data_IF_353650268621
#
_entry.id   IF_353650268621
#
_cell.length_a   1.000
_cell.length_b   1.000
_cell.length_c   1.000
_cell.angle_alpha   90.00
_cell.angle_beta   90.00
_cell.angle_gamma   90.00
#
_symmetry.space_group_name_H-M   'P 1'
#
loop_
_entity.id
_entity.type
_entity.pdbx_description
1 polymer ?
#
# COMPACT_ATOMS: atom_id res chain seq x y z
N UNK A 1 13.35 15.47 5.54
CA UNK A 1 12.76 16.48 4.99
C UNK A 1 11.17 16.09 5.42
N UNK A 2 10.82 17.47 5.55
CA UNK A 2 9.12 17.49 5.97
C UNK A 2 8.64 17.21 4.44
N UNK A 3 6.93 16.85 4.46
CA UNK A 3 5.98 17.01 3.47
C UNK A 3 6.15 17.84 2.75
N UNK A 4 6.10 18.71 3.12
CA UNK A 4 6.14 19.93 2.12
C UNK A 4 7.06 20.13 1.29
N UNK A 5 8.54 20.23 1.78
CA UNK A 5 9.75 20.02 1.26
C UNK A 5 9.70 19.17 0.37
N UNK A 6 9.41 17.61 0.59
CA UNK A 6 9.15 16.43 -0.75
C UNK A 6 8.09 16.71 -1.61
N UNK A 7 6.80 17.08 -1.36
CA UNK A 7 6.00 17.47 -2.24
C UNK A 7 7.06 18.58 -3.30
N UNK A 8 7.61 19.79 -3.13
CA UNK A 8 8.38 20.60 -3.79
C UNK A 8 9.25 19.66 -4.51
N UNK A 9 9.57 18.76 -4.17
CA UNK A 9 10.96 18.18 -4.69
C UNK A 9 10.41 17.42 -5.58
N UNK A 10 9.18 16.54 -5.55
CA UNK A 10 8.45 16.11 -6.42
C UNK A 10 8.15 16.73 -7.57
N UNK A 11 7.28 17.99 -7.60
CA UNK A 11 6.83 19.02 -8.44
C UNK A 11 8.16 19.28 -9.23
N UNK A 12 9.25 19.50 -8.80
CA UNK A 12 10.67 20.25 -9.60
C UNK A 12 10.61 18.90 -10.48
N UNK A 13 11.35 17.63 -9.55
CA UNK A 13 11.45 16.61 -10.70
C UNK A 13 10.74 15.79 -11.90
N UNK A 14 9.56 15.98 -11.88
CA UNK A 14 8.46 16.34 -12.82
C UNK A 14 8.22 17.14 -13.79
N UNK A 15 8.82 18.54 -13.47
CA UNK A 15 8.48 19.98 -14.02
C UNK A 15 8.77 19.19 -15.77
N UNK A 16 7.78 19.71 -16.61
CA UNK A 16 7.77 19.35 -17.74
C UNK A 16 7.58 17.95 -18.36
N UNK A 17 7.05 16.91 -17.59
CA UNK A 17 7.07 15.55 -17.53
C UNK A 17 5.66 15.55 -17.99
N UNK A 18 5.52 14.72 -19.20
CA UNK A 18 4.28 14.39 -19.98
C UNK A 18 3.44 13.48 -19.49
N UNK A 19 3.99 11.99 -19.06
CA UNK A 19 3.48 11.17 -18.37
C UNK A 19 3.60 10.98 -16.80
N UNK A 20 2.34 11.83 -16.19
CA UNK A 20 2.61 11.68 -14.81
C UNK A 20 1.62 10.58 -14.07
N UNK A 21 1.81 9.82 -14.81
CA UNK A 21 1.02 8.23 -14.28
C UNK A 21 2.05 8.00 -13.19
N UNK A 22 1.21 7.97 -11.64
CA UNK A 22 1.73 7.19 -10.57
C UNK A 22 1.05 5.97 -9.57
N UNK A 23 1.53 5.48 -9.02
CA UNK A 23 0.70 4.28 -7.92
C UNK A 23 1.20 4.43 -6.97
N UNK A 24 0.14 4.63 -5.76
CA UNK A 24 0.66 3.82 -4.17
C UNK A 24 0.39 2.53 -3.79
N UNK A 25 1.46 1.81 -3.40
CA UNK A 25 1.89 0.45 -3.33
C UNK A 25 2.11 0.29 -1.66
N UNK A 26 1.16 -0.68 -0.98
CA UNK A 26 1.09 -1.38 -0.20
C UNK A 26 1.21 -2.98 -0.05
N UNK A 27 2.29 -3.27 0.41
CA UNK A 27 2.83 -4.41 0.96
C UNK A 27 2.28 -4.34 2.35
N UNK A 28 1.74 -5.92 2.78
CA UNK A 28 1.81 -6.20 4.15
C UNK A 28 2.30 -7.83 4.32
N UNK A 29 3.04 -7.76 5.11
CA UNK A 29 3.73 -9.10 5.18
C UNK A 29 3.32 -9.82 6.35
N UNK A 30 3.25 -10.98 6.43
CA UNK A 30 2.90 -12.02 7.99
C UNK A 30 3.78 -13.34 7.56
N UNK A 31 4.63 -13.42 9.09
CA UNK A 31 5.56 -14.20 8.97
C UNK A 31 4.53 -15.02 10.35
N UNK A 32 4.71 -16.61 10.28
CA UNK A 32 3.65 -17.57 10.89
C UNK A 32 5.09 -18.37 10.97
N UNK A 33 5.47 -18.68 12.76
CA UNK A 33 6.07 -19.90 12.75
C UNK A 33 5.48 -21.38 12.30
N UNK A 34 6.17 -21.92 11.64
CA UNK A 34 5.89 -23.11 11.21
C UNK A 34 5.65 -24.55 11.95
N UNK A 35 6.02 -24.34 13.53
CA UNK A 35 6.30 -24.73 14.24
C UNK A 35 4.52 -24.76 15.19
N UNK A 36 3.39 -23.84 14.62
CA UNK A 36 2.31 -23.63 14.73
C UNK A 36 1.10 -24.22 13.87
N UNK A 37 1.76 -25.30 13.26
CA UNK A 37 0.99 -26.18 12.79
C UNK A 37 -0.20 -25.56 11.60
N UNK A 38 0.14 -24.22 11.45
CA UNK A 38 -1.46 -23.49 10.64
C UNK A 38 -1.44 -24.07 9.29
N UNK A 39 -2.26 -24.62 8.68
CA UNK A 39 -2.81 -24.66 6.77
C UNK A 39 -3.02 -23.32 6.74
N UNK A 40 -2.22 -22.56 5.77
CA UNK A 40 -2.47 -21.93 5.08
C UNK A 40 -2.81 -21.52 3.75
N UNK A 41 -3.76 -20.84 3.40
CA UNK A 41 -4.36 -21.05 2.21
C UNK A 41 -3.77 -20.67 1.19
N UNK A 42 -3.65 -21.33 -0.19
CA UNK A 42 -3.22 -21.25 -1.61
C UNK A 42 -4.17 -20.15 -2.23
N UNK A 43 -3.32 -18.85 -2.96
CA UNK A 43 -4.16 -17.94 -4.14
C UNK A 43 -4.34 -17.42 -3.22
N UNK A 44 -4.46 -16.69 -1.99
CA UNK A 44 -5.08 -15.91 -1.59
C UNK A 44 -3.87 -14.89 -0.95
N UNK A 45 -3.01 -14.52 -1.15
CA UNK A 45 -1.57 -14.37 -1.63
C UNK A 45 -1.21 -13.42 -2.13
N UNK A 46 -0.03 -12.63 -2.84
CA UNK A 46 0.65 -12.07 -3.71
C UNK A 46 1.83 -12.80 -3.91
N UNK A 47 2.04 -13.47 -2.80
CA UNK A 47 3.70 -14.01 -2.32
C UNK A 47 3.73 -14.76 -1.11
N UNK A 48 4.52 -15.67 -1.51
CA UNK A 48 4.54 -16.59 -0.08
C UNK A 48 6.16 -16.76 -0.25
N UNK A 49 6.80 -17.23 0.78
CA UNK A 49 8.02 -17.69 1.18
C UNK A 49 7.96 -18.46 1.94
N UNK A 50 8.18 -19.66 1.87
CA UNK A 50 8.61 -21.22 2.52
C UNK A 50 10.03 -21.36 3.10
N UNK A 51 10.23 -21.58 3.87
CA UNK A 51 11.24 -22.31 4.72
C UNK A 51 11.99 -20.62 4.96
N UNK A 52 11.14 -19.79 5.27
CA UNK A 52 11.93 -18.35 6.11
C UNK A 52 13.04 -19.17 7.26
N UNK A 53 13.72 -18.88 7.63
CA UNK A 53 14.32 -18.51 8.69
C UNK A 53 14.64 -17.51 9.26
N UNK A 54 13.77 -16.89 10.88
CA UNK A 54 13.58 -16.12 11.52
C UNK A 54 15.13 -15.97 12.12
N UNK A 55 15.74 -15.13 11.99
CA UNK A 55 16.61 -14.64 12.91
C UNK A 55 16.37 -14.54 14.59
N UNK A 56 15.62 -14.28 14.80
CA UNK A 56 15.06 -14.29 16.51
C UNK A 56 14.35 -15.10 17.08
N UNK A 57 14.51 -16.01 16.16
CA UNK A 57 13.70 -17.46 17.28
C UNK A 57 14.41 -18.39 16.88
N UNK A 58 15.31 -18.43 15.91
CA UNK A 58 15.97 -19.97 15.06
C UNK A 58 14.90 -21.06 14.28
N UNK A 59 13.70 -20.65 14.71
CA UNK A 59 12.77 -21.75 13.71
C UNK A 59 12.61 -21.11 12.33
N UNK A 60 12.07 -22.20 11.65
CA UNK A 60 12.02 -21.84 10.50
C UNK A 60 10.41 -21.44 10.29
N UNK A 61 10.36 -20.41 9.35
CA UNK A 61 8.75 -20.22 9.40
C UNK A 61 8.14 -19.81 8.01
N UNK A 62 6.83 -19.39 7.71
CA UNK A 62 6.58 -19.14 6.40
C UNK A 62 5.92 -17.60 6.57
N UNK A 63 6.50 -17.14 5.17
CA UNK A 63 5.97 -15.07 5.71
C UNK A 63 4.83 -15.29 3.66
N UNK A 64 4.21 -14.64 4.31
CA UNK A 64 2.55 -14.43 2.96
C UNK A 64 2.80 -13.10 3.10
N UNK A 65 2.61 -12.56 1.26
CA UNK A 65 2.73 -10.92 1.49
C UNK A 65 1.21 -10.68 0.31
N UNK A 66 0.52 -9.92 0.81
CA UNK A 66 -0.88 -9.19 0.27
C UNK A 66 0.02 -7.87 -0.43
N UNK A 67 -0.76 -7.42 -1.49
CA UNK A 67 -0.10 -6.16 -1.65
C UNK A 67 -1.67 -5.44 -2.01
N UNK A 68 -1.68 -4.22 -1.48
CA UNK A 68 -2.72 -3.25 -2.69
C UNK A 68 -2.06 -2.34 -3.26
N UNK A 69 -2.96 -2.00 -4.55
CA UNK A 69 -2.10 -0.61 -5.42
C UNK A 69 -3.15 0.37 -6.01
N UNK A 70 -3.08 1.39 -5.84
CA UNK A 70 -3.87 2.44 -6.26
C UNK A 70 -3.16 3.24 -6.83
N UNK A 71 -3.71 3.16 -8.74
CA UNK A 71 -3.09 4.10 -9.56
C UNK A 71 -3.82 5.54 -9.76
N UNK A 72 -3.11 6.45 -10.09
CA UNK A 72 -3.45 7.36 -10.23
C UNK A 72 -2.44 8.58 -10.80
N UNK A 73 -2.58 10.08 -11.09
CA UNK A 73 -1.69 10.37 -11.46
C UNK A 73 -1.24 12.06 -10.22
N UNK A 74 0.29 12.41 -10.65
CA UNK A 74 0.62 13.22 -10.03
C UNK A 74 0.23 14.29 -10.75
N UNK A 75 -0.48 15.70 -9.85
CA UNK A 75 -0.64 16.88 -10.16
C UNK A 75 0.66 17.63 -10.27
N UNK A 76 -0.10 19.21 -10.75
CA UNK A 76 1.42 20.13 -10.72
C UNK A 76 1.05 21.07 -10.19
N UNK A 77 0.29 21.12 -8.86
CA UNK A 77 -0.46 21.53 -8.10
C UNK A 77 -0.78 21.16 -6.74
N UNK A 78 -0.60 21.14 -5.34
CA UNK A 78 -1.33 20.82 -4.29
C UNK A 78 -2.88 21.17 -4.46
N UNK A 79 -3.58 20.14 -3.99
CA UNK A 79 -5.08 20.28 -4.14
C UNK A 79 -5.91 19.37 -2.42
N UNK A 80 -6.24 20.60 -1.68
CA UNK A 80 -6.60 19.98 -0.30
C UNK A 80 -5.38 20.01 0.72
N UNK A 81 -5.90 19.98 2.16
CA UNK A 81 -5.28 20.04 3.08
C UNK A 81 -5.16 19.01 4.21
N UNK A 82 -6.07 18.02 3.75
CA UNK A 82 -5.84 16.91 5.11
C UNK A 82 -4.99 15.51 4.18
N UNK A 83 -4.97 14.58 4.77
CA UNK A 83 -4.41 13.93 4.68
C UNK A 83 -2.21 14.11 5.08
N UNK A 84 -1.60 13.40 4.38
CA UNK A 84 -0.14 13.06 4.74
C UNK A 84 0.51 13.00 3.28
N UNK A 85 2.10 13.19 3.61
CA UNK A 85 3.06 13.11 2.42
C UNK A 85 2.76 13.84 0.96
N UNK A 86 1.99 12.41 0.24
CA UNK A 86 1.99 12.88 -0.85
C UNK A 86 0.17 13.33 -1.81
N UNK A 87 -0.16 12.89 -0.83
CA UNK A 87 -1.90 13.00 -0.63
C UNK A 87 -2.40 14.34 -1.47
N UNK A 88 -1.87 15.42 -0.80
CA UNK A 88 -2.50 16.86 -2.05
C UNK A 88 -2.19 16.76 -3.51
N UNK A 89 -0.95 15.60 -4.05
CA UNK A 89 -0.60 15.97 -5.31
C UNK A 89 -0.79 14.68 -6.01
N UNK A 90 -1.90 13.35 -5.16
CA UNK A 90 -1.79 12.67 -6.12
C UNK A 90 -3.60 12.72 -6.59
N UNK A 91 -3.86 12.71 -7.43
CA UNK A 91 -4.81 12.81 -8.15
C UNK A 91 -5.54 10.88 -8.28
N UNK A 92 -6.99 10.86 -7.47
CA UNK A 92 -7.65 9.50 -7.70
C UNK A 92 -9.07 9.88 -8.91
N UNK A 93 -8.31 8.92 -10.29
CA UNK A 93 -9.60 9.30 -11.34
C UNK A 93 -10.70 8.66 -11.00
N UNK A 94 -11.07 8.13 -9.88
CA UNK A 94 -11.89 7.07 -9.12
C UNK A 94 -12.90 8.41 -9.15
N UNK A 95 -12.51 9.13 -7.96
CA UNK A 95 -13.27 10.18 -7.20
C UNK A 95 -13.63 11.80 -7.95
N UNK A 96 -12.23 11.78 -8.79
CA UNK A 96 -12.04 12.81 -9.36
C UNK A 96 -11.48 13.98 -8.65
N UNK A 97 -10.63 13.44 -7.66
CA UNK A 97 -10.30 14.39 -5.86
C UNK A 97 -8.70 14.39 -5.66
N UNK A 98 -7.86 14.90 -5.44
CA UNK A 98 -6.63 14.56 -4.88
C UNK A 98 -6.89 13.46 -3.71
N UNK A 99 -5.98 13.26 -3.36
CA UNK A 99 -6.48 12.11 -1.64
C UNK A 99 -6.46 12.85 -1.08
N UNK A 100 -5.93 14.05 -0.58
CA UNK A 100 -6.29 15.39 0.37
C UNK A 100 -7.59 15.66 0.36
N UNK A 101 -8.10 15.70 -0.48
CA UNK A 101 -9.64 15.74 -0.89
C UNK A 101 -10.95 14.84 -0.54
N UNK A 102 -10.32 14.03 -0.21
CA UNK A 102 -10.75 12.59 -0.30
C UNK A 102 -11.57 12.01 1.37
N UNK A 103 -13.09 12.13 1.35
CA UNK A 103 -13.12 11.58 2.84
C UNK A 103 -12.42 10.18 3.76
N UNK A 104 -12.58 10.36 4.77
CA UNK A 104 -11.86 8.83 5.34
C UNK A 104 -12.46 7.20 5.10
N UNK A 105 -13.79 7.60 4.07
CA UNK A 105 -14.34 6.35 3.82
C UNK A 105 -14.03 6.37 2.60
N UNK A 106 -14.04 7.57 1.67
CA UNK A 106 -13.85 7.87 -0.07
C UNK A 106 -12.09 6.90 -0.10
N UNK A 107 -11.41 7.72 0.82
CA UNK A 107 -10.04 6.97 1.03
C UNK A 107 -9.59 5.51 1.13
N UNK A 108 -10.52 4.98 2.16
CA UNK A 108 -10.26 3.81 2.25
C UNK A 108 -10.89 2.70 1.78
N UNK A 109 -11.15 2.97 0.63
CA UNK A 109 -12.37 1.85 -0.50
C UNK A 109 -11.26 2.03 -1.46
N UNK A 110 -10.42 3.16 -1.83
CA UNK A 110 -9.56 2.86 -2.79
C UNK A 110 -7.83 3.37 -2.75
N UNK A 111 -7.49 3.14 -1.58
CA UNK A 111 -6.24 3.23 -1.19
C UNK A 111 -5.79 2.06 -1.19
N UNK A 112 -4.08 2.28 -1.37
CA UNK A 112 -3.23 0.52 -1.83
C UNK A 112 -3.12 -0.01 -0.53
N UNK A 113 -3.64 0.81 0.84
CA UNK A 113 -3.54 0.11 2.09
C UNK A 113 -4.57 -0.28 2.28
N UNK A 114 -5.71 0.29 2.41
CA UNK A 114 -7.16 -0.30 2.45
C UNK A 114 -7.10 -1.62 1.75
N UNK A 115 -6.83 -1.47 0.51
CA UNK A 115 -6.72 -3.11 -0.48
C UNK A 115 -5.94 -4.19 0.28
N UNK A 116 -4.54 -3.37 0.40
CA UNK A 116 -3.72 -4.06 1.05
C UNK A 116 -4.14 -4.88 2.67
N UNK A 117 -4.94 -4.33 2.87
CA UNK A 117 -5.12 -4.63 4.28
C UNK A 117 -6.82 -5.20 4.64
N UNK A 118 -7.57 -5.53 3.56
CA UNK A 118 -8.47 -5.90 3.03
C UNK A 118 -8.59 -7.62 2.68
N UNK A 119 -7.20 -7.83 1.34
CA UNK A 119 -6.48 -8.37 1.22
C UNK A 119 -5.83 -9.72 2.47
N UNK A 120 -5.26 -8.76 3.05
CA UNK A 120 -4.68 -9.67 4.24
C UNK A 120 -5.68 -10.17 5.30
N UNK A 121 -7.50 -9.36 5.81
CA UNK A 121 -7.92 -9.77 6.43
C UNK A 121 -8.76 -10.77 5.86
N UNK A 122 -8.77 -11.26 4.40
CA UNK A 122 -9.63 -12.05 4.10
C UNK A 122 -8.45 -13.69 3.90
N UNK A 123 -7.12 -13.72 3.79
CA UNK A 123 -5.84 -14.41 4.30
C UNK A 123 -6.27 -14.91 5.23
N UNK A 124 -5.95 -14.03 6.82
CA UNK A 124 -6.35 -14.26 8.03
C UNK A 124 -7.38 -15.16 8.25
N UNK A 125 -8.81 -14.97 7.72
CA UNK A 125 -9.85 -15.47 7.80
C UNK A 125 -9.84 -16.64 7.56
N UNK A 126 -9.30 -17.18 6.72
CA UNK A 126 -8.85 -18.52 5.77
C UNK A 126 -7.55 -19.67 6.62
N UNK A 127 -7.03 -18.85 7.28
CA UNK A 127 -5.85 -19.64 8.43
C UNK A 127 -6.77 -20.63 9.18
N UNK A 128 -6.18 -22.12 9.21
CA UNK A 128 -7.03 -22.52 10.32
C UNK A 128 -5.53 -23.55 10.47
#
# INVERSE_FOLDING_TARGET
LGDTENNKKLLRELSGAEDRGAEFVCAVACVVPTSLGLCLPEGLCDKKYSDFASARCGASAEAFVTVGRCRGEILTEERGTDGFGYDPLFWCPEYKKSFAQLSAEEKDSVSHRGRAMRSFAKLISEIH
#
